data_IF_873678185692
#
_entry.id   IF_873678185692
#
_cell.length_a   1.000
_cell.length_b   1.000
_cell.length_c   1.000
_cell.angle_alpha   90.00
_cell.angle_beta   90.00
_cell.angle_gamma   90.00
#
_symmetry.space_group_name_H-M   'P 1'
#
loop_
_entity.id
_entity.type
_entity.pdbx_description
1 polymer ?
#
# COMPACT_ATOMS: atom_id res chain seq x y z
N UNK A 1 27.99 7.54 -28.37
CA UNK A 1 27.50 7.37 -29.80
C UNK A 1 25.82 7.88 -30.03
N UNK A 2 25.13 8.10 -31.11
CA UNK A 2 23.79 8.28 -31.17
C UNK A 2 22.73 7.73 -30.47
N UNK A 3 22.31 8.69 -29.98
CA UNK A 3 21.00 7.82 -28.80
C UNK A 3 19.77 7.45 -29.94
N UNK A 4 20.01 6.41 -30.51
CA UNK A 4 18.75 6.19 -31.02
C UNK A 4 17.56 6.24 -30.88
N UNK A 5 17.15 6.52 -31.87
CA UNK A 5 14.89 6.49 -31.46
C UNK A 5 14.09 5.62 -31.48
N UNK A 6 13.53 5.61 -30.91
CA UNK A 6 12.78 4.17 -29.89
C UNK A 6 11.15 4.61 -30.51
N UNK A 7 10.70 3.78 -31.36
CA UNK A 7 9.46 4.10 -31.36
C UNK A 7 8.12 3.12 -30.65
N UNK A 8 7.53 3.59 -29.75
CA UNK A 8 6.27 2.94 -29.48
C UNK A 8 4.96 2.59 -30.04
N UNK A 9 4.16 1.63 -29.91
CA UNK A 9 3.02 2.03 -30.46
C UNK A 9 2.17 2.58 -29.08
N UNK A 10 1.22 3.67 -29.44
CA UNK A 10 -0.10 4.20 -28.64
C UNK A 10 -1.28 3.88 -29.01
N UNK A 11 -1.86 3.75 -28.04
CA UNK A 11 -3.22 3.17 -28.45
C UNK A 11 -4.36 4.53 -28.99
N UNK A 12 -5.04 4.26 -29.92
CA UNK A 12 -5.92 5.38 -30.73
C UNK A 12 -6.67 6.02 -29.48
N UNK A 13 -7.05 5.92 -28.45
CA UNK A 13 -7.64 6.79 -27.47
C UNK A 13 -6.57 7.38 -26.89
N UNK A 14 -5.52 6.90 -26.76
CA UNK A 14 -4.07 7.64 -26.04
C UNK A 14 -3.46 8.94 -27.29
N UNK A 15 -3.55 8.12 -28.15
CA UNK A 15 -3.10 9.10 -29.69
C UNK A 15 -3.92 10.06 -29.64
N UNK A 16 -5.40 10.22 -28.98
CA UNK A 16 -6.55 11.18 -29.44
C UNK A 16 -6.34 12.28 -27.81
N UNK A 17 -6.19 11.71 -27.08
CA UNK A 17 -6.05 12.65 -25.79
C UNK A 17 -4.71 13.70 -25.73
N UNK A 18 -3.27 12.56 -26.02
CA UNK A 18 -2.11 13.34 -26.50
C UNK A 18 -2.16 14.56 -27.65
N UNK A 19 -3.56 14.25 -28.83
CA UNK A 19 -3.69 15.34 -29.50
C UNK A 19 -4.59 16.47 -29.41
N UNK A 20 -4.70 16.66 -27.99
CA UNK A 20 -5.62 17.51 -27.48
C UNK A 20 -4.94 18.76 -26.21
N UNK A 21 -3.72 17.86 -26.39
CA UNK A 21 -2.70 18.57 -24.88
C UNK A 21 -1.73 19.84 -25.58
N UNK A 22 -1.72 21.03 -24.89
CA UNK A 22 -0.81 21.76 -25.40
C UNK A 22 0.53 21.40 -25.03
N UNK A 23 1.85 21.35 -25.24
CA UNK A 23 3.35 21.60 -25.44
C UNK A 23 3.37 21.28 -24.27
N UNK A 24 3.34 22.27 -23.28
CA UNK A 24 3.71 22.34 -21.88
C UNK A 24 2.60 21.32 -21.12
N UNK A 25 1.52 20.73 -21.60
CA UNK A 25 0.84 19.93 -20.79
C UNK A 25 1.25 18.74 -20.55
N UNK A 26 1.70 18.66 -22.09
CA UNK A 26 2.49 17.11 -22.66
C UNK A 26 3.56 16.84 -22.20
N UNK A 27 4.41 17.77 -21.74
CA UNK A 27 5.83 17.56 -21.12
C UNK A 27 5.36 17.31 -19.42
N UNK A 28 4.65 17.99 -19.01
CA UNK A 28 4.26 17.50 -17.67
C UNK A 28 3.56 16.57 -17.56
N UNK A 29 2.79 16.25 -18.10
CA UNK A 29 1.78 14.58 -18.34
C UNK A 29 3.17 13.73 -18.69
N UNK A 30 3.76 13.38 -19.49
CA UNK A 30 5.33 12.32 -19.82
C UNK A 30 6.05 12.10 -18.79
N UNK A 31 6.48 13.30 -17.75
CA UNK A 31 7.13 13.52 -16.29
C UNK A 31 6.45 12.65 -15.44
N UNK A 32 5.15 12.86 -15.45
CA UNK A 32 4.36 12.00 -14.61
C UNK A 32 4.04 10.89 -15.06
N UNK A 33 3.77 10.52 -16.51
CA UNK A 33 4.19 9.22 -16.69
C UNK A 33 4.98 8.03 -16.29
N UNK A 34 6.34 8.83 -16.55
CA UNK A 34 7.65 8.22 -16.12
C UNK A 34 7.78 7.86 -14.72
N UNK A 35 7.31 8.53 -13.89
CA UNK A 35 7.05 8.32 -12.60
C UNK A 35 6.28 7.54 -11.86
N UNK A 36 5.38 6.79 -12.34
CA UNK A 36 4.59 5.55 -12.54
C UNK A 36 3.97 5.83 -10.98
N UNK A 37 3.71 4.54 -10.37
CA UNK A 37 3.01 4.95 -8.78
C UNK A 37 4.12 5.52 -7.95
N UNK A 38 4.96 5.96 -7.95
CA UNK A 38 5.62 6.87 -6.81
C UNK A 38 5.69 8.01 -7.00
N UNK A 39 4.48 8.38 -8.30
CA UNK A 39 4.86 9.85 -8.49
C UNK A 39 5.52 10.87 -8.60
N UNK A 40 5.59 11.89 -8.91
CA UNK A 40 6.55 13.18 -8.74
C UNK A 40 6.18 14.48 -8.54
N UNK A 41 7.01 14.65 -7.24
CA UNK A 41 6.81 16.24 -6.51
C UNK A 41 6.76 17.62 -7.31
N UNK A 42 5.18 18.34 -7.47
CA UNK A 42 5.59 19.79 -7.97
C UNK A 42 6.61 20.18 -8.33
N UNK A 43 8.04 20.16 -6.83
CA UNK A 43 9.08 21.28 -7.33
C UNK A 43 10.23 19.98 -8.05
N UNK A 44 9.64 19.27 -8.19
CA UNK A 44 10.63 18.47 -9.28
C UNK A 44 10.29 18.41 -10.27
N UNK A 45 8.99 18.72 -10.63
CA UNK A 45 8.26 18.85 -12.49
C UNK A 45 8.95 20.19 -12.66
N UNK A 46 9.04 21.28 -12.01
CA UNK A 46 9.58 22.57 -12.18
C UNK A 46 10.73 22.53 -12.37
N UNK A 47 11.92 22.17 -11.63
CA UNK A 47 13.01 21.86 -11.58
C UNK A 47 13.78 20.70 -13.21
N UNK A 48 12.77 20.07 -13.49
CA UNK A 48 12.73 19.34 -14.94
C UNK A 48 12.56 20.17 -16.18
N UNK A 49 10.78 20.35 -15.93
CA UNK A 49 10.61 21.60 -17.24
C UNK A 49 11.32 22.70 -17.44
N UNK A 50 11.55 23.04 -16.20
CA UNK A 50 12.08 24.83 -16.37
C UNK A 50 10.86 25.55 -16.67
N UNK A 51 9.40 25.27 -16.58
CA UNK A 51 8.38 25.95 -16.84
C UNK A 51 7.93 27.27 -15.77
N UNK A 52 7.44 28.19 -16.43
CA UNK A 52 7.03 29.32 -14.90
C UNK A 52 5.83 28.68 -14.04
N UNK A 53 6.10 29.31 -12.85
CA UNK A 53 4.95 28.37 -11.93
C UNK A 53 3.50 28.29 -12.19
N UNK A 54 3.41 29.69 -12.95
CA UNK A 54 1.98 30.00 -13.02
C UNK A 54 1.25 28.95 -14.42
N UNK A 55 2.23 28.70 -14.97
CA UNK A 55 2.29 27.83 -16.62
C UNK A 55 2.02 26.48 -15.45
N UNK A 56 2.91 25.97 -14.76
CA UNK A 56 3.08 24.70 -14.43
C UNK A 56 1.63 24.77 -13.59
N UNK A 57 1.41 25.21 -12.29
CA UNK A 57 -0.08 25.25 -12.10
C UNK A 57 -1.00 25.39 -13.11
N UNK A 58 -1.46 26.18 -13.66
CA UNK A 58 -2.39 25.97 -14.84
C UNK A 58 -2.28 24.34 -15.69
N UNK A 59 -1.18 24.17 -15.82
CA UNK A 59 -1.40 22.77 -16.85
C UNK A 59 -1.67 21.30 -16.07
N UNK A 60 -1.43 21.75 -14.70
CA UNK A 60 -1.80 20.45 -13.67
C UNK A 60 -3.26 20.71 -13.54
N UNK A 61 -3.69 21.53 -12.85
CA UNK A 61 -5.11 22.01 -13.01
C UNK A 61 -5.53 21.26 -14.47
N UNK A 62 -5.37 21.68 -15.21
CA UNK A 62 -6.13 21.11 -16.92
C UNK A 62 -5.99 19.63 -16.44
N UNK A 63 -4.78 18.51 -16.45
CA UNK A 63 -4.67 17.35 -16.57
C UNK A 63 -5.87 16.90 -15.32
N UNK A 64 -5.60 17.48 -14.17
CA UNK A 64 -6.56 16.82 -12.92
C UNK A 64 -7.98 17.18 -13.54
N UNK A 65 -8.37 18.02 -14.22
CA UNK A 65 -10.10 17.96 -14.59
C UNK A 65 -10.09 17.34 -15.52
N UNK A 66 -9.04 17.00 -16.48
CA UNK A 66 -9.29 15.98 -17.92
C UNK A 66 -9.32 14.36 -17.51
N UNK A 67 -9.54 13.95 -15.89
CA UNK A 67 -8.49 12.73 -14.83
C UNK A 67 -7.37 11.92 -15.63
N UNK A 68 -6.38 12.95 -16.11
CA UNK A 68 -5.49 12.09 -16.33
C UNK A 68 -4.40 12.02 -15.78
N UNK A 69 -4.50 12.71 -14.45
CA UNK A 69 -3.47 12.56 -13.47
C UNK A 69 -4.52 13.33 -11.99
N UNK A 70 -4.13 12.54 -11.61
CA UNK A 70 -4.44 13.18 -9.48
C UNK A 70 -2.80 13.39 -8.86
N UNK A 71 -3.85 14.48 -7.82
CA UNK A 71 -2.62 14.80 -6.66
C UNK A 71 -2.96 13.51 -6.09
N UNK A 72 -1.75 13.84 -5.23
CA UNK A 72 -1.64 12.71 -3.80
C UNK A 72 -0.83 13.03 -2.76
N UNK A 73 -0.86 12.39 -1.52
CA UNK A 73 -0.14 13.35 -0.25
C UNK A 73 0.80 11.86 0.33
N UNK A 74 1.93 12.21 0.32
CA UNK A 74 2.67 11.08 1.04
C UNK A 74 2.84 11.29 2.86
N UNK A 75 2.39 10.05 2.89
CA UNK A 75 2.47 9.85 4.36
C UNK A 75 3.85 9.92 5.03
N UNK A 76 4.82 10.10 4.59
CA UNK A 76 6.31 10.10 5.00
C UNK A 76 6.52 11.87 4.86
N UNK A 77 5.63 12.78 4.33
CA UNK A 77 6.11 14.22 3.24
C UNK A 77 4.54 14.98 2.92
N UNK A 78 3.72 14.75 4.29
CA UNK A 78 1.99 15.81 4.00
C UNK A 78 2.31 16.69 3.40
N UNK A 79 3.51 17.66 3.20
CA UNK A 79 3.44 18.76 2.63
C UNK A 79 4.00 19.11 1.50
N UNK A 80 4.40 17.62 0.48
CA UNK A 80 4.64 17.85 -0.50
C UNK A 80 3.35 17.79 -1.37
N UNK A 81 3.05 17.89 -2.25
CA UNK A 81 2.23 17.77 -3.53
C UNK A 81 2.78 16.85 -4.48
N UNK A 82 2.18 15.71 -4.69
CA UNK A 82 3.25 15.04 -5.70
C UNK A 82 1.48 14.59 -6.21
N UNK A 83 2.25 14.12 -8.10
CA UNK A 83 1.38 13.79 -8.84
C UNK A 83 1.35 12.57 -9.06
N UNK A 84 0.77 12.46 -10.03
CA UNK A 84 0.61 10.47 -10.13
C UNK A 84 -0.52 10.26 -11.53
N UNK A 85 -0.49 9.56 -12.56
CA UNK A 85 -1.36 9.15 -13.01
C UNK A 85 -3.11 8.75 -12.65
N UNK A 86 -3.90 9.16 -12.81
CA UNK A 86 -5.48 8.98 -12.44
C UNK A 86 -5.49 7.36 -12.30
N UNK A 87 -5.44 6.45 -13.29
CA UNK A 87 -5.46 4.80 -13.27
C UNK A 87 -4.90 4.20 -12.26
N UNK A 88 -3.12 5.05 -11.91
CA UNK A 88 -2.39 4.16 -10.77
C UNK A 88 -2.69 4.41 -9.31
N UNK A 89 -2.77 3.04 -8.59
CA UNK A 89 -2.61 3.01 -7.55
C UNK A 89 -1.20 3.56 -6.64
N UNK A 90 -1.46 4.44 -5.80
CA UNK A 90 0.04 4.74 -5.39
C UNK A 90 0.68 4.04 -4.15
N UNK A 91 1.79 3.91 -4.77
CA UNK A 91 3.01 3.14 -3.92
C UNK A 91 2.90 3.24 -2.91
N UNK A 92 3.39 2.06 -2.27
CA UNK A 92 3.38 1.54 -0.29
C UNK A 92 4.06 2.63 0.61
N UNK A 93 4.95 3.50 -0.60
CA UNK A 93 5.86 4.47 -0.01
C UNK A 93 5.00 6.28 0.33
N UNK A 94 4.31 5.88 -0.47
CA UNK A 94 3.28 7.05 -0.80
C UNK A 94 2.06 6.65 0.22
N UNK A 95 1.39 5.74 0.11
CA UNK A 95 0.20 5.44 0.84
C UNK A 95 0.58 5.37 2.22
N UNK A 96 1.44 4.58 2.63
CA UNK A 96 1.77 3.96 3.96
C UNK A 96 1.81 2.60 3.71
N UNK A 97 1.01 1.88 3.03
CA UNK A 97 0.67 0.66 3.50
C UNK A 97 -1.00 0.46 3.37
N UNK A 98 -1.36 -1.06 4.29
CA UNK A 98 -2.77 -0.84 4.35
C UNK A 98 -3.19 -0.77 5.70
N UNK A 99 -2.50 0.02 6.41
CA UNK A 99 -2.56 0.58 7.78
C UNK A 99 -3.07 1.87 7.85
N UNK A 100 -3.26 2.96 6.87
CA UNK A 100 -3.32 4.03 6.81
C UNK A 100 -4.41 4.31 5.54
N UNK A 101 -5.34 5.19 5.97
CA UNK A 101 -6.33 5.57 5.46
C UNK A 101 -6.41 7.17 5.32
N UNK A 102 -6.38 7.61 4.00
CA UNK A 102 -6.30 9.00 4.00
C UNK A 102 -5.26 9.71 4.44
N UNK A 103 -4.01 9.04 4.27
CA UNK A 103 -2.98 9.37 5.27
C UNK A 103 -2.59 9.67 6.70
N UNK A 104 -4.01 9.11 7.31
CA UNK A 104 -3.63 8.63 8.82
C UNK A 104 -3.52 7.09 9.16
N UNK A 105 -2.99 6.73 10.29
CA UNK A 105 -3.18 6.00 10.50
C UNK A 105 -4.41 4.98 11.13
N UNK A 106 -4.69 4.17 10.28
CA UNK A 106 -5.85 3.28 10.81
C UNK A 106 -5.75 2.29 12.22
N UNK A 107 -5.99 3.20 13.38
CA UNK A 107 -5.63 2.37 14.69
C UNK A 107 -6.64 1.35 14.81
N UNK A 108 -8.27 1.60 14.38
CA UNK A 108 -9.36 1.23 14.94
C UNK A 108 -9.37 -0.27 13.77
N UNK A 109 -8.66 -0.36 12.18
CA UNK A 109 -8.68 -1.38 11.46
C UNK A 109 -6.85 -2.36 11.99
N UNK A 110 -6.00 -1.67 12.51
CA UNK A 110 -5.03 -2.35 13.07
C UNK A 110 -5.48 -3.27 14.41
N UNK A 111 -6.69 -2.83 15.40
CA UNK A 111 -7.02 -2.91 16.42
C UNK A 111 -7.66 -3.96 16.06
N UNK A 112 -8.57 -3.80 15.12
CA UNK A 112 -9.91 -5.21 15.13
C UNK A 112 -8.76 -6.62 14.28
N UNK A 113 -8.02 -6.61 13.70
CA UNK A 113 -7.13 -7.32 13.06
C UNK A 113 -6.56 -8.21 14.15
N UNK A 114 -5.67 -7.15 14.57
CA UNK A 114 -4.79 -7.73 15.81
C UNK A 114 -5.65 -8.61 16.90
N UNK A 115 -6.91 -8.29 17.27
CA UNK A 115 -8.18 -8.88 18.05
C UNK A 115 -8.58 -10.51 17.05
N UNK A 116 -8.65 -10.45 16.32
CA UNK A 116 -9.37 -11.39 14.96
C UNK A 116 -7.54 -12.61 15.32
N UNK A 117 -6.81 -12.17 15.19
CA UNK A 117 -5.38 -13.17 15.02
C UNK A 117 -5.55 -13.44 16.22
N UNK A 118 -5.24 -12.69 17.26
CA UNK A 118 -5.75 -13.38 18.96
C UNK A 118 -6.51 -13.97 19.31
N UNK A 119 -8.19 -14.17 18.85
CA UNK A 119 -8.90 -14.96 18.83
C UNK A 119 -8.48 -16.17 18.14
N UNK A 120 -8.34 -16.15 17.23
CA UNK A 120 -7.86 -17.37 16.36
C UNK A 120 -6.66 -18.00 17.16
N UNK A 121 -5.57 -17.44 17.42
CA UNK A 121 -4.23 -18.24 18.04
C UNK A 121 -4.90 -18.65 19.55
N UNK A 122 -5.81 -18.27 20.26
CA UNK A 122 -6.44 -18.67 21.15
C UNK A 122 -7.12 -19.79 20.99
N UNK A 123 -7.85 -20.09 19.95
CA UNK A 123 -8.93 -20.55 19.52
C UNK A 123 -7.92 -22.12 19.08
N UNK A 124 -6.71 -22.06 19.20
CA UNK A 124 -5.76 -23.74 19.10
C UNK A 124 -4.72 -23.43 19.99
N UNK A 125 -4.52 -22.71 21.15
CA UNK A 125 -4.02 -22.52 22.18
C UNK A 125 -4.43 -23.57 23.10
N UNK A 126 -5.74 -22.81 23.27
CA UNK A 126 -6.51 -23.52 24.38
C UNK A 126 -7.66 -24.57 24.09
N UNK A 127 -7.72 -25.69 25.09
CA UNK A 127 -8.71 -26.46 24.58
C UNK A 127 -10.49 -25.91 25.13
N UNK A 128 -10.94 -26.81 24.07
CA UNK A 128 -12.48 -26.07 24.23
C UNK A 128 -13.39 -26.75 25.51
N UNK A 129 -12.59 -27.79 26.83
CA UNK A 129 -13.42 -28.10 27.73
C UNK A 129 -13.64 -27.63 28.46
N UNK A 130 -13.56 -26.40 28.33
CA UNK A 130 -14.59 -25.47 29.49
C UNK A 130 -14.07 -25.30 30.83
N UNK A 131 -12.62 -25.98 31.13
CA UNK A 131 -12.30 -25.29 31.76
C UNK A 131 -10.98 -24.56 32.01
N UNK A 132 -11.07 -23.26 32.15
CA UNK A 132 -10.51 -21.98 32.23
C UNK A 132 -8.76 -22.17 32.86
N UNK A 133 -8.36 -23.26 33.06
CA UNK A 133 -6.77 -23.66 33.20
C UNK A 133 -6.38 -24.92 32.32
N UNK A 134 -7.39 -25.59 31.90
CA UNK A 134 -7.12 -26.64 30.97
C UNK A 134 -5.65 -26.02 29.65
N UNK A 135 -4.45 -26.37 29.61
CA UNK A 135 -3.51 -26.20 28.87
C UNK A 135 -3.47 -27.51 27.96
N UNK A 136 -2.72 -27.22 27.02
CA UNK A 136 -2.00 -29.00 25.82
C UNK A 136 -1.13 -28.76 26.90
N UNK A 137 -0.61 -30.62 26.45
CA UNK A 137 0.49 -30.97 26.81
C UNK A 137 1.35 -30.29 25.65
N UNK A 138 3.16 -30.33 26.38
CA UNK A 138 3.60 -30.01 25.75
C UNK A 138 4.11 -30.75 23.98
N UNK A 139 3.70 -32.03 23.90
CA UNK A 139 3.73 -32.34 22.91
C UNK A 139 2.87 -31.75 21.48
N UNK A 140 1.74 -30.84 22.08
CA UNK A 140 1.04 -30.40 21.20
C UNK A 140 1.77 -29.65 20.69
N UNK A 141 2.53 -28.61 20.95
CA UNK A 141 3.66 -27.21 20.35
C UNK A 141 3.56 -27.08 18.88
N UNK A 142 3.43 -28.48 18.57
CA UNK A 142 3.44 -28.38 16.74
C UNK A 142 2.75 -28.11 16.25
N UNK A 143 1.44 -28.21 16.86
CA UNK A 143 -0.22 -27.73 16.40
C UNK A 143 -0.56 -26.48 16.56
N UNK A 144 0.44 -25.53 17.50
CA UNK A 144 0.13 -24.08 17.48
C UNK A 144 0.11 -23.16 15.83
N UNK A 145 -0.78 -22.35 15.36
CA UNK A 145 -0.96 -21.99 14.73
C UNK A 145 0.48 -21.16 14.01
N UNK A 146 1.13 -21.08 12.60
CA UNK A 146 1.62 -20.17 12.41
C UNK A 146 1.50 -19.34 11.42
N UNK A 147 2.41 -18.24 11.09
CA UNK A 147 1.70 -16.68 10.65
C UNK A 147 1.41 -17.14 9.16
N UNK A 148 1.34 -18.22 8.60
CA UNK A 148 0.64 -18.28 7.51
C UNK A 148 -0.44 -18.45 7.09
N UNK A 149 -0.77 -19.68 8.48
CA UNK A 149 -1.89 -20.29 8.92
C UNK A 149 -2.93 -19.13 9.33
N UNK A 150 -2.66 -17.69 10.32
CA UNK A 150 -3.02 -16.93 10.85
C UNK A 150 -3.28 -16.10 9.29
N UNK A 151 -2.57 -16.08 8.60
CA UNK A 151 -2.89 -15.25 7.17
C UNK A 151 -4.42 -15.98 6.37
N UNK A 152 -4.07 -17.10 6.10
CA UNK A 152 -4.92 -18.02 5.67
C UNK A 152 -6.41 -17.76 5.97
N UNK A 153 -6.52 -17.96 7.70
CA UNK A 153 -7.75 -17.43 8.38
C UNK A 153 -8.53 -16.26 8.05
N UNK A 154 -7.38 -14.98 7.86
CA UNK A 154 -7.95 -13.70 7.50
C UNK A 154 -8.68 -13.43 6.50
N UNK A 155 -7.74 -13.59 5.37
CA UNK A 155 -8.56 -14.07 4.26
C UNK A 155 -9.41 -15.08 3.44
N UNK A 156 -9.80 -15.97 4.41
CA UNK A 156 -11.19 -17.15 4.93
C UNK A 156 -12.47 -16.14 5.20
N UNK A 157 -11.64 -15.44 6.43
CA UNK A 157 -13.03 -14.83 6.97
C UNK A 157 -13.67 -13.32 6.74
N UNK A 158 -12.99 -13.11 5.71
CA UNK A 158 -12.88 -11.52 4.77
C UNK A 158 -13.71 -10.92 5.86
N UNK A 159 -12.53 -10.78 6.70
CA UNK A 159 -12.69 -9.17 7.50
C UNK A 159 -12.81 -7.97 7.26
N UNK A 160 -12.04 -7.87 6.06
CA UNK A 160 -11.49 -6.68 5.24
C UNK A 160 -11.71 -6.64 3.87
N UNK A 161 -12.09 -5.62 2.98
CA UNK A 161 -11.69 -5.69 1.45
C UNK A 161 -10.06 -5.43 1.07
N UNK A 162 -9.33 -5.19 2.06
CA UNK A 162 -8.33 -5.02 1.93
C UNK A 162 -6.96 -6.21 1.75
N UNK A 163 -6.60 -6.28 0.61
CA UNK A 163 -5.34 -7.60 0.42
C UNK A 163 -3.94 -7.18 1.08
N UNK A 164 -3.83 -8.30 2.41
CA UNK A 164 -2.86 -8.60 3.23
C UNK A 164 -1.84 -9.93 3.37
N UNK A 165 -0.72 -9.06 2.73
CA UNK A 165 0.11 -9.75 2.25
C UNK A 165 0.43 -10.34 3.84
N UNK A 166 1.42 -11.74 3.72
CA UNK A 166 2.11 -12.52 4.80
C UNK A 166 2.98 -11.64 5.64
N UNK A 167 3.70 -10.71 5.15
CA UNK A 167 4.50 -9.71 5.94
C UNK A 167 3.63 -8.64 7.22
N UNK A 168 2.08 -8.06 6.35
CA UNK A 168 1.38 -7.39 6.79
C UNK A 168 1.09 -8.47 8.50
N UNK A 169 0.42 -9.51 8.39
CA UNK A 169 0.37 -11.03 9.35
C UNK A 169 1.05 -10.83 10.22
N UNK A 170 2.14 -10.62 9.75
CA UNK A 170 3.65 -11.09 11.10
C UNK A 170 3.45 -9.50 11.69
N UNK A 171 3.46 -8.48 11.37
CA UNK A 171 3.66 -7.31 11.87
C UNK A 171 3.00 -7.32 12.65
N UNK A 172 1.17 -7.39 12.65
CA UNK A 172 0.18 -8.07 13.62
C UNK A 172 0.66 -8.85 15.08
N UNK A 173 1.37 -9.83 13.98
CA UNK A 173 1.66 -11.21 15.04
C UNK A 173 2.55 -10.41 16.24
N UNK A 174 3.79 -9.76 15.44
CA UNK A 174 4.89 -8.85 16.52
C UNK A 174 4.16 -7.69 17.15
N UNK A 175 2.76 -6.80 17.05
CA UNK A 175 2.81 -6.13 17.74
C UNK A 175 1.82 -6.73 19.62
N UNK A 176 1.62 -8.25 18.74
CA UNK A 176 0.74 -8.54 19.88
C UNK A 176 1.56 -9.16 20.55
N UNK A 177 3.01 -9.74 20.13
CA UNK A 177 4.21 -10.15 21.13
C UNK A 177 4.59 -9.05 22.10
N UNK A 178 4.73 -7.88 21.26
CA UNK A 178 4.70 -6.53 22.17
C UNK A 178 4.25 -6.12 23.50
N UNK A 179 2.70 -6.37 22.93
CA UNK A 179 1.90 -6.41 23.72
C UNK A 179 1.52 -7.54 24.76
N UNK A 180 2.23 -8.51 24.69
CA UNK A 180 2.51 -9.65 25.67
C UNK A 180 1.18 -10.32 25.66
N UNK A 181 0.57 -10.21 24.70
CA UNK A 181 -0.34 -11.23 24.53
C UNK A 181 -0.50 -12.38 23.97
N UNK A 182 0.89 -12.82 22.95
CA UNK A 182 1.62 -13.96 22.47
C UNK A 182 2.93 -14.08 22.59
N UNK A 183 3.67 -15.22 22.14
CA UNK A 183 4.71 -15.38 22.36
C UNK A 183 4.93 -16.33 20.86
N UNK A 184 6.10 -16.14 20.41
CA UNK A 184 6.78 -16.84 19.40
C UNK A 184 7.93 -18.34 19.85
N UNK A 185 7.19 -19.10 19.29
CA UNK A 185 7.78 -20.46 19.64
C UNK A 185 8.42 -20.70 18.44
N UNK A 186 10.26 -20.88 18.22
CA UNK A 186 10.40 -21.95 17.34
C UNK A 186 10.24 -23.07 17.44
N UNK A 187 10.05 -23.87 16.10
CA UNK A 187 9.82 -24.98 15.48
C UNK A 187 11.21 -25.74 15.16
N UNK A 188 11.61 -26.20 16.59
CA UNK A 188 12.52 -27.45 16.70
C UNK A 188 12.54 -28.09 15.45
N UNK A 189 13.59 -28.96 14.75
CA UNK A 189 13.52 -29.80 13.70
C UNK A 189 13.67 -31.22 14.45
N UNK A 190 12.56 -31.93 14.68
CA UNK A 190 12.72 -33.26 15.10
C UNK A 190 13.85 -34.07 14.29
#
# INVERSE_FOLDING_TARGET
GPRGIQYVAVSRGEASLLGSMDANELIIYNHIKEAKNEGIWTKLIKARTNLHQTVMTRCLRLLEQKQLVKSVKSVKFPTRKIYMLYDLTPSIELSGGPWYTDNELDTGFIHELSMACLRFIQSKTWPKDGRSSALFPASHTHQFPTAQQVHRYLRQARLTDTELEQEHVVALLDLLIYDQHIEKIPILPM
#
